data_IF_485123203310
#
_entry.id   IF_485123203310
#
_cell.length_a   1.000
_cell.length_b   1.000
_cell.length_c   1.000
_cell.angle_alpha   90.00
_cell.angle_beta   90.00
_cell.angle_gamma   90.00
#
_symmetry.space_group_name_H-M   'P 1'
#
loop_
_entity.id
_entity.type
_entity.pdbx_description
1 polymer ?
#
# COMPACT_ATOMS: atom_id res chain seq x y z
N UNK A 1 13.98 -12.75 10.07
CA UNK A 1 13.81 -11.37 9.28
C UNK A 1 13.00 -11.65 7.73
N UNK A 2 11.80 -10.82 7.89
CA UNK A 2 11.50 -10.64 6.65
C UNK A 2 12.04 -9.87 5.91
N UNK A 3 12.58 -10.38 4.65
CA UNK A 3 12.98 -9.42 3.93
C UNK A 3 11.95 -9.24 3.15
N UNK A 4 11.98 -8.16 3.51
CA UNK A 4 10.89 -6.90 2.41
C UNK A 4 11.65 -6.19 1.19
N UNK A 5 11.69 -6.58 0.33
CA UNK A 5 12.56 -6.27 -0.89
C UNK A 5 11.59 -5.26 -1.39
N UNK A 6 10.86 -4.16 -0.77
CA UNK A 6 10.71 -2.68 -1.67
C UNK A 6 10.96 -3.22 -3.15
N UNK A 7 10.49 -2.96 -4.20
CA UNK A 7 10.38 -3.52 -5.28
C UNK A 7 9.88 -2.46 -5.49
N UNK A 8 11.30 -1.21 -6.69
CA UNK A 8 10.60 0.04 -6.70
C UNK A 8 10.31 -0.31 -8.52
N UNK A 9 8.60 0.05 -8.28
CA UNK A 9 8.15 -0.04 -9.69
C UNK A 9 8.94 1.24 -10.55
N UNK A 10 9.09 2.39 -9.91
CA UNK A 10 9.54 3.61 -10.67
C UNK A 10 10.32 4.61 -10.45
N UNK A 11 11.20 4.94 -11.29
CA UNK A 11 12.50 5.97 -10.89
C UNK A 11 12.36 7.49 -10.97
N UNK A 12 11.53 7.23 -11.95
CA UNK A 12 11.37 8.55 -12.50
C UNK A 12 12.14 9.14 -13.45
N UNK A 13 13.11 8.21 -14.08
CA UNK A 13 13.31 8.24 -15.40
C UNK A 13 12.52 7.18 -16.37
N UNK A 14 11.66 8.19 -17.18
CA UNK A 14 11.00 7.50 -18.07
C UNK A 14 11.66 6.64 -19.34
N UNK A 15 12.94 6.67 -19.24
CA UNK A 15 13.76 5.84 -20.79
C UNK A 15 14.26 5.17 -19.71
N UNK A 16 14.18 4.25 -18.44
CA UNK A 16 13.97 3.36 -17.64
C UNK A 16 13.38 2.61 -17.06
N UNK A 17 12.36 2.90 -17.43
CA UNK A 17 11.06 2.06 -17.65
C UNK A 17 11.28 0.09 -17.79
N UNK A 18 11.50 -0.31 -16.75
CA UNK A 18 11.23 -1.83 -16.81
C UNK A 18 10.27 -2.63 -15.60
N UNK A 19 9.37 -2.73 -16.09
CA UNK A 19 8.06 -3.37 -15.39
C UNK A 19 8.46 -4.43 -14.55
N UNK A 20 8.36 -4.44 -13.09
CA UNK A 20 8.86 -5.89 -12.85
C UNK A 20 10.39 -6.54 -12.90
N UNK A 21 11.27 -5.53 -13.22
CA UNK A 21 12.71 -5.53 -13.04
C UNK A 21 13.42 -5.85 -12.11
N UNK A 22 13.80 -6.91 -11.42
CA UNK A 22 14.47 -7.04 -10.36
C UNK A 22 15.51 -6.15 -9.93
N UNK A 23 16.27 -5.69 -10.86
CA UNK A 23 17.27 -4.81 -11.15
C UNK A 23 17.03 -3.78 -9.98
N UNK A 24 15.65 -2.96 -10.45
CA UNK A 24 15.06 -2.22 -9.50
C UNK A 24 14.86 -2.15 -8.26
N UNK A 25 15.11 -3.05 -7.93
CA UNK A 25 15.03 -3.57 -6.08
C UNK A 25 15.72 -2.85 -5.73
N UNK A 26 15.51 -2.01 -4.79
CA UNK A 26 15.96 -1.34 -3.33
C UNK A 26 16.11 -1.79 -1.51
N UNK A 27 16.74 -1.99 -0.96
CA UNK A 27 16.23 -2.04 0.09
C UNK A 27 16.09 -0.20 0.84
N UNK A 28 14.47 -0.84 1.91
CA UNK A 28 14.09 0.41 2.50
C UNK A 28 15.12 1.10 3.50
N UNK A 29 16.27 0.74 3.72
CA UNK A 29 16.83 1.54 4.88
C UNK A 29 17.87 1.90 3.39
N UNK A 30 17.94 1.92 2.65
CA UNK A 30 18.81 2.57 1.17
C UNK A 30 18.25 3.44 0.17
N UNK A 31 16.79 3.74 -0.02
CA UNK A 31 16.12 4.51 -0.33
C UNK A 31 15.69 5.97 0.03
N UNK A 32 16.24 6.03 1.61
CA UNK A 32 16.13 7.23 2.34
C UNK A 32 14.89 7.88 2.47
N UNK A 33 14.22 9.12 3.06
CA UNK A 33 13.27 9.40 3.44
C UNK A 33 12.63 9.68 2.08
N UNK A 34 11.35 8.83 1.45
CA UNK A 34 10.41 9.03 0.26
C UNK A 34 9.11 9.43 0.95
N UNK A 35 8.78 10.50 1.01
CA UNK A 35 7.17 10.89 1.37
C UNK A 35 6.35 10.42 0.70
N UNK A 36 5.15 9.61 0.77
CA UNK A 36 4.23 9.21 -0.17
C UNK A 36 2.90 10.13 0.45
N UNK A 37 2.06 10.04 -0.91
CA UNK A 37 0.92 10.37 -0.83
C UNK A 37 -0.15 9.43 -0.93
N UNK A 38 -0.25 8.34 -1.96
CA UNK A 38 -0.98 7.05 -1.52
C UNK A 38 -0.58 6.16 -1.44
N UNK A 39 -1.10 5.20 -0.37
CA UNK A 39 -0.60 3.77 -0.04
C UNK A 39 -2.11 3.02 -0.33
N UNK A 40 -1.78 2.02 -1.32
CA UNK A 40 -3.11 1.05 -2.14
C UNK A 40 -2.81 -0.53 -1.42
N UNK A 41 -3.19 -1.14 -1.34
CA UNK A 41 -3.42 -2.59 -0.59
C UNK A 41 -4.43 -3.14 -1.38
N UNK A 42 -4.11 -4.14 -1.60
CA UNK A 42 -5.35 -5.04 -1.96
C UNK A 42 -5.46 -5.52 -3.66
N UNK A 43 -6.48 -5.50 -4.21
CA UNK A 43 -6.80 -5.82 -5.56
C UNK A 43 -6.73 -7.27 -5.78
N UNK A 44 -7.24 -7.97 -6.79
CA UNK A 44 -6.95 -9.71 -7.03
C UNK A 44 -5.80 -10.35 -6.33
N UNK A 45 -4.29 -9.72 -6.45
CA UNK A 45 -3.37 -9.57 -6.30
C UNK A 45 -2.85 -9.91 -5.32
N UNK A 46 -3.16 -8.83 -4.32
CA UNK A 46 -2.94 -8.75 -2.94
C UNK A 46 -4.07 -8.23 -1.88
N UNK A 47 -5.25 -8.82 -2.30
CA UNK A 47 -6.20 -8.49 -1.33
C UNK A 47 -6.94 -9.77 -1.19
N UNK A 48 -5.96 -10.75 -1.40
CA UNK A 48 -6.48 -12.27 -0.63
C UNK A 48 -6.60 -12.22 1.14
N UNK A 49 -6.89 -13.60 1.68
CA UNK A 49 -7.10 -13.20 3.20
C UNK A 49 -5.90 -13.24 3.37
N UNK A 50 -4.84 -14.25 3.49
CA UNK A 50 -3.77 -13.58 4.52
C UNK A 50 -2.81 -11.98 4.20
N UNK A 51 -3.08 -11.06 3.24
CA UNK A 51 -2.63 -10.16 2.49
C UNK A 51 -3.10 -8.81 3.45
N UNK A 52 -4.96 -9.42 3.55
CA UNK A 52 -5.88 -8.47 4.63
C UNK A 52 -5.28 -8.75 6.01
N UNK A 53 -4.91 -9.98 6.17
CA UNK A 53 -4.66 -9.77 7.47
C UNK A 53 -3.19 -8.73 8.46
N UNK A 54 -2.33 -9.12 7.29
CA UNK A 54 -1.23 -8.41 6.94
C UNK A 54 -1.91 -6.97 7.65
N UNK A 55 -2.89 -6.15 6.85
CA UNK A 55 -3.11 -5.06 6.47
C UNK A 55 -3.60 -4.72 7.87
N UNK A 56 -4.40 -5.51 8.67
CA UNK A 56 -5.39 -5.86 9.44
C UNK A 56 -4.23 -5.51 10.81
N UNK A 57 -3.14 -6.49 10.94
CA UNK A 57 -2.32 -6.61 11.68
C UNK A 57 -1.44 -5.41 12.18
N UNK A 58 -1.22 -4.50 10.94
CA UNK A 58 -0.36 -2.76 11.20
C UNK A 58 -1.75 -2.46 11.61
N UNK A 59 -2.64 -2.15 11.07
CA UNK A 59 -3.80 -1.32 11.77
C UNK A 59 -4.46 -1.56 12.66
N UNK A 60 -4.21 -2.49 13.51
CA UNK A 60 -4.16 -2.85 14.75
C UNK A 60 -3.53 -2.11 15.37
N UNK A 61 -2.03 -2.56 15.25
CA UNK A 61 -1.08 -1.68 16.15
C UNK A 61 -1.28 -0.09 16.00
N UNK A 62 -1.71 0.26 14.81
CA UNK A 62 -1.77 1.26 14.80
C UNK A 62 -3.45 2.24 16.12
N UNK A 63 -4.08 1.30 15.80
CA UNK A 63 -5.18 1.90 16.36
C UNK A 63 -5.12 1.93 18.16
N UNK A 64 -4.21 0.82 18.56
CA UNK A 64 -3.52 0.57 19.48
C UNK A 64 -2.81 1.35 19.72
N UNK A 65 -2.11 2.30 18.98
CA UNK A 65 -1.21 3.47 19.42
C UNK A 65 -2.19 4.92 19.42
N UNK A 66 -3.15 4.88 19.15
CA UNK A 66 -3.94 6.00 18.95
C UNK A 66 -3.75 6.67 17.99
N UNK A 67 -3.01 6.07 16.42
CA UNK A 67 -2.56 6.65 15.18
C UNK A 67 -3.45 6.29 14.36
N UNK A 68 -4.27 7.43 13.67
CA UNK A 68 -4.79 6.84 11.93
C UNK A 68 -3.55 7.64 11.13
N UNK A 69 -4.23 7.22 9.80
CA UNK A 69 -3.97 7.33 8.84
C UNK A 69 -2.82 9.15 8.24
N UNK A 70 -1.78 8.49 8.37
CA UNK A 70 -1.25 9.89 8.59
C UNK A 70 -1.28 11.29 7.69
N UNK A 71 -1.43 12.28 7.72
CA UNK A 71 -2.07 13.99 7.27
C UNK A 71 -1.59 13.60 5.99
N UNK A 72 -2.58 13.92 5.30
CA UNK A 72 -1.93 14.33 3.47
C UNK A 72 -1.88 13.01 2.54
N UNK A 73 -1.85 11.48 3.44
CA UNK A 73 -1.62 10.50 2.20
C UNK A 73 -3.06 10.12 2.71
N UNK A 74 -3.55 9.11 1.42
CA UNK A 74 -4.70 8.23 1.18
C UNK A 74 -4.46 7.00 1.01
N UNK A 75 -4.66 6.05 2.50
CA UNK A 75 -4.77 4.71 2.02
C UNK A 75 -5.87 4.12 1.78
N UNK A 76 -5.71 3.11 0.85
CA UNK A 76 -6.68 2.17 0.26
C UNK A 76 -6.43 0.56 0.47
N UNK A 77 -7.52 0.24 0.94
CA UNK A 77 -7.82 -1.53 0.88
C UNK A 77 -8.52 -1.33 0.05
N UNK A 78 -8.95 -2.54 -1.27
CA UNK A 78 -9.68 -3.06 -2.41
C UNK A 78 -9.52 -4.55 -1.85
N UNK A 79 -10.78 -4.89 -1.42
CA UNK A 79 -10.81 -6.74 -1.40
C UNK A 79 -10.60 -7.56 -2.82
N UNK A 80 -9.91 -8.87 -1.88
CA UNK A 80 -9.86 -9.65 -3.47
C UNK A 80 -11.25 -10.19 -4.39
N UNK A 81 -12.01 -10.32 -3.72
CA UNK A 81 -13.27 -10.69 -3.58
C UNK A 81 -14.19 -11.29 -2.50
N UNK A 82 -15.70 -10.60 -3.48
CA UNK A 82 -16.30 -10.52 -2.00
C UNK A 82 -16.47 -11.24 -0.62
N UNK A 83 -15.91 -12.99 -0.94
CA UNK A 83 -15.38 -14.02 0.35
C UNK A 83 -14.48 -12.77 1.21
N UNK A 84 -13.28 -12.84 0.54
CA UNK A 84 -12.27 -11.92 1.48
C UNK A 84 -13.06 -10.33 2.11
N UNK A 85 -13.80 -10.21 1.41
CA UNK A 85 -14.78 -8.50 2.52
C UNK A 85 -15.86 -9.27 3.40
N UNK A 86 -16.34 -10.47 3.69
CA UNK A 86 -17.15 -11.16 4.04
C UNK A 86 -16.41 -11.56 5.18
N UNK A 87 -15.18 -12.10 5.04
CA UNK A 87 -14.04 -12.37 6.00
C UNK A 87 -13.48 -11.36 7.07
N UNK A 88 -13.16 -10.73 6.35
CA UNK A 88 -13.17 -9.15 7.04
C UNK A 88 -14.01 -8.35 7.83
N UNK A 89 -15.15 -8.59 7.69
CA UNK A 89 -16.37 -8.48 8.30
C UNK A 89 -16.87 -8.91 9.69
N UNK A 90 -16.42 -10.12 9.49
CA UNK A 90 -16.88 -10.82 10.79
C UNK A 90 -15.56 -11.14 11.23
N UNK A 91 -14.39 -10.69 11.19
CA UNK A 91 -13.33 -10.86 11.93
C UNK A 91 -13.02 -9.38 12.52
N UNK A 92 -14.28 -8.26 12.34
CA UNK A 92 -14.13 -7.07 12.56
C UNK A 92 -12.97 -6.13 12.13
N UNK A 93 -12.85 -6.36 10.79
CA UNK A 93 -11.56 -5.82 10.11
C UNK A 93 -11.59 -4.73 9.34
N UNK A 94 -13.27 -4.91 8.72
CA UNK A 94 -13.66 -3.79 7.98
C UNK A 94 -13.89 -2.78 8.85
N UNK A 95 -14.08 -2.69 10.24
CA UNK A 95 -14.41 -1.76 11.39
C UNK A 95 -13.10 -0.82 11.77
N UNK A 96 -12.28 -1.91 12.17
CA UNK A 96 -11.38 -1.48 12.52
C UNK A 96 -10.45 -0.94 11.02
N UNK A 97 -10.11 -1.44 10.09
CA UNK A 97 -9.79 -0.32 8.49
C UNK A 97 -10.54 1.27 8.52
N UNK A 98 -11.90 1.63 8.82
CA UNK A 98 -12.49 2.76 8.80
C UNK A 98 -12.16 3.46 10.03
N UNK A 99 -12.26 2.51 11.25
CA UNK A 99 -11.75 3.74 12.06
C UNK A 99 -10.67 3.73 12.49
N UNK A 100 -9.16 3.28 11.40
CA UNK A 100 -8.32 3.94 11.04
C UNK A 100 -7.72 5.24 10.40
N UNK A 101 -8.97 5.05 9.59
CA UNK A 101 -8.91 5.96 8.37
C UNK A 101 -8.82 5.74 6.86
N UNK A 102 -8.67 4.08 6.73
CA UNK A 102 -8.39 3.18 5.37
C UNK A 102 -9.80 3.73 4.79
N UNK A 103 -9.85 4.15 3.27
CA UNK A 103 -10.73 3.71 2.25
C UNK A 103 -10.84 2.55 1.37
N UNK A 104 -12.16 2.01 2.01
CA UNK A 104 -12.20 0.48 1.62
C UNK A 104 -12.90 0.46 -0.01
N UNK A 105 -12.12 -0.14 -0.53
CA UNK A 105 -12.88 -0.53 -1.94
C UNK A 105 -13.65 -1.81 -2.27
N UNK A 106 -14.73 -2.17 -3.01
CA UNK A 106 -15.05 -3.29 -3.21
C UNK A 106 -14.27 -3.91 -4.28
N UNK A 107 -14.45 -5.44 -4.28
CA UNK A 107 -14.26 -6.33 -5.32
C UNK A 107 -14.24 -5.52 -6.68
N UNK A 108 -13.20 -5.54 -7.57
CA UNK A 108 -12.92 -5.39 -9.01
C UNK A 108 -11.98 -4.62 -9.76
N UNK A 109 -11.95 -4.12 -10.98
CA UNK A 109 -10.24 -3.61 -11.16
C UNK A 109 -10.96 -1.76 -10.75
N UNK A 110 -9.76 -1.63 -10.86
CA UNK A 110 -9.70 0.02 -9.61
C UNK A 110 -7.92 0.71 -10.60
N UNK A 111 -7.41 0.92 -9.50
CA UNK A 111 -6.25 1.52 -9.66
C UNK A 111 -5.20 0.34 -10.09
N UNK A 112 -5.06 -0.76 -10.07
CA UNK A 112 -4.79 -1.41 -11.07
C UNK A 112 -5.17 -1.79 -12.89
N UNK A 113 -5.97 -0.95 -13.64
CA UNK A 113 -6.30 -0.53 -14.90
C UNK A 113 -6.14 0.40 -15.18
N UNK A 114 -5.85 1.73 -13.60
CA UNK A 114 -5.39 2.94 -14.17
C UNK A 114 -6.94 3.43 -14.01
N UNK A 115 -7.90 3.25 -13.33
CA UNK A 115 -9.06 4.12 -12.78
C UNK A 115 -9.88 3.91 -11.38
N UNK A 116 -10.73 4.79 -11.10
CA UNK A 116 -11.10 4.93 -9.94
C UNK A 116 -10.22 5.29 -8.91
N UNK A 117 -10.82 5.29 -7.44
CA UNK A 117 -9.78 5.92 -6.33
C UNK A 117 -8.09 5.27 -6.08
N UNK A 118 -7.60 5.78 -5.73
CA UNK A 118 -6.00 5.89 -5.42
C UNK A 118 -4.91 5.48 -6.59
N UNK A 119 -5.73 6.19 -7.91
CA UNK A 119 -4.69 6.70 -8.68
C UNK A 119 -4.53 7.86 -8.84
N UNK A 120 -2.95 7.95 -9.19
CA UNK A 120 -2.63 8.96 -9.15
C UNK A 120 -2.83 10.06 -10.17
N UNK A 121 -2.82 11.50 -9.78
CA UNK A 121 -3.61 12.66 -10.48
C UNK A 121 -2.24 13.26 -11.19
N UNK A 122 -1.22 13.24 -10.79
CA UNK A 122 -0.30 14.27 -11.28
C UNK A 122 1.37 13.11 -11.32
N UNK A 123 2.36 13.62 -11.83
CA UNK A 123 3.39 13.84 -11.57
C UNK A 123 4.44 13.57 -10.18
N UNK A 124 4.11 14.42 -9.54
CA UNK A 124 4.64 14.30 -8.36
C UNK A 124 4.36 13.57 -7.33
N UNK A 125 3.05 13.21 -7.08
CA UNK A 125 2.44 12.32 -6.24
C UNK A 125 3.04 11.12 -6.26
N UNK A 126 3.52 10.27 -4.99
CA UNK A 126 4.35 9.01 -4.87
C UNK A 126 3.37 8.22 -4.52
N UNK A 127 3.16 7.05 -4.73
CA UNK A 127 2.49 5.58 -4.33
C UNK A 127 3.10 4.50 -3.87
N UNK A 128 2.78 4.09 -2.70
CA UNK A 128 3.30 3.09 -2.60
C UNK A 128 2.33 1.68 -2.66
N UNK A 129 2.60 0.63 -3.44
CA UNK A 129 1.73 -0.50 -3.78
C UNK A 129 1.87 -1.46 -3.36
N UNK A 130 0.89 -2.59 -3.26
CA UNK A 130 1.08 -3.89 -3.44
C UNK A 130 0.46 -4.98 -4.45
N UNK A 131 -0.10 -3.87 -5.39
CA UNK A 131 -0.49 -4.35 -6.55
C UNK A 131 0.76 -4.98 -7.58
N UNK A 132 0.67 -5.90 -7.60
CA UNK A 132 2.27 -6.13 -8.42
C UNK A 132 2.19 -6.05 -9.96
N UNK A 133 1.26 -5.58 -10.56
CA UNK A 133 0.58 -5.44 -12.08
C UNK A 133 1.38 -3.52 -12.57
N UNK A 134 2.21 -3.46 -12.12
CA UNK A 134 2.66 -2.03 -12.45
C UNK A 134 3.40 -1.33 -13.76
N UNK A 135 3.30 -0.65 -14.42
CA UNK A 135 4.25 -0.48 -15.68
C UNK A 135 3.84 1.51 -15.56
N UNK A 136 4.01 2.08 -16.41
CA UNK A 136 4.29 3.44 -16.32
C UNK A 136 2.76 4.06 -16.72
N UNK A 137 2.31 4.56 -15.90
CA UNK A 137 0.87 4.90 -16.62
C UNK A 137 -0.27 4.47 -15.83
N UNK A 138 0.17 2.95 -15.35
CA UNK A 138 -1.09 2.08 -15.29
C UNK A 138 -1.82 2.27 -14.20
N UNK A 139 -1.26 3.03 -13.05
CA UNK A 139 -1.66 4.02 -11.64
C UNK A 139 -1.50 4.89 -11.76
N UNK A 140 -1.58 5.33 -12.68
CA UNK A 140 -1.89 7.00 -12.44
C UNK A 140 -0.38 7.22 -13.55
N UNK A 141 0.17 9.58 -13.42
CA UNK A 141 1.24 9.46 -13.72
C UNK A 141 2.47 9.54 -12.69
N UNK A 142 2.08 9.60 -11.43
CA UNK A 142 3.02 9.85 -10.12
C UNK A 142 3.89 8.62 -10.47
N UNK A 143 5.09 8.99 -9.05
CA UNK A 143 5.63 7.60 -8.58
C UNK A 143 5.01 6.58 -8.37
N UNK A 144 5.52 5.10 -8.50
CA UNK A 144 5.07 3.86 -7.98
C UNK A 144 6.26 3.13 -7.70
N UNK A 145 5.93 3.10 -6.32
CA UNK A 145 6.83 1.79 -5.15
C UNK A 145 6.08 0.50 -5.39
N UNK A 146 6.39 -0.50 -5.48
CA UNK A 146 5.81 -1.55 -5.41
C UNK A 146 6.49 -2.64 -3.87
N UNK A 147 5.49 -2.48 -2.66
CA UNK A 147 6.02 -3.40 -1.58
C UNK A 147 4.87 -4.26 -1.08
N UNK A 148 5.26 -4.85 -0.10
CA UNK A 148 4.63 -5.79 0.27
C UNK A 148 3.53 -5.38 1.12
N UNK A 149 1.97 -5.90 1.59
CA UNK A 149 0.70 -5.15 1.90
C UNK A 149 1.24 -4.67 3.74
N UNK A 150 2.48 -5.49 4.69
CA UNK A 150 2.95 -4.41 5.57
C UNK A 150 3.68 -3.39 5.53
N UNK A 151 4.80 -3.20 4.57
CA UNK A 151 5.27 -2.08 4.18
C UNK A 151 4.40 -0.90 3.41
N UNK A 152 3.22 -1.10 2.96
CA UNK A 152 2.06 -0.43 2.50
C UNK A 152 1.47 0.33 3.27
N UNK A 153 1.24 -1.09 4.44
CA UNK A 153 0.18 -0.33 5.81
C UNK A 153 1.20 0.28 6.34
N UNK A 154 2.14 0.30 6.81
CA UNK A 154 3.28 0.77 7.49
C UNK A 154 3.67 2.15 7.39
N UNK A 155 3.51 2.45 5.86
CA UNK A 155 3.93 3.54 5.19
C UNK A 155 2.87 4.28 5.15
N UNK A 156 1.50 4.17 5.82
CA UNK A 156 -0.19 4.86 4.93
C UNK A 156 0.03 5.62 6.48
N UNK A 157 0.70 4.90 7.78
CA UNK A 157 0.82 5.19 9.08
C UNK A 157 1.66 6.37 9.17
N UNK A 158 2.96 5.98 9.07
CA UNK A 158 4.34 7.02 8.84
C UNK A 158 4.32 7.90 8.03
N UNK A 159 3.62 8.38 7.01
CA UNK A 159 3.43 9.22 5.89
C UNK A 159 4.68 8.65 4.87
N UNK A 160 5.49 8.32 5.28
CA UNK A 160 6.92 7.71 4.40
C UNK A 160 7.38 6.09 3.85
N UNK A 161 7.54 5.92 3.09
CA UNK A 161 8.01 4.41 2.65
C UNK A 161 8.45 3.98 4.30
N UNK A 162 8.20 3.10 4.81
CA UNK A 162 8.51 2.16 6.52
C UNK A 162 8.13 0.89 6.32
N UNK A 163 9.55 0.41 6.62
CA UNK A 163 9.20 -1.53 7.24
C UNK A 163 8.51 -1.52 8.34
N UNK A 164 7.58 -2.66 8.06
CA UNK A 164 6.70 -2.85 9.67
C UNK A 164 7.92 -3.59 10.36
N UNK A 165 7.43 -3.40 11.81
CA UNK A 165 8.14 -4.23 12.74
C UNK A 165 7.35 -3.91 13.95
N UNK A 166 7.08 -4.62 15.20
CA UNK A 166 6.18 -4.74 16.04
C UNK A 166 5.95 -3.57 16.96
N UNK A 167 7.44 -2.92 17.11
CA UNK A 167 7.26 -1.72 17.56
C UNK A 167 7.25 0.05 17.11
N UNK A 168 7.48 -0.39 15.89
CA UNK A 168 7.26 0.89 14.77
C UNK A 168 6.43 1.59 15.28
N UNK A 169 5.23 1.81 16.08
CA UNK A 169 4.58 3.23 16.80
C UNK A 169 4.92 3.04 18.38
N UNK A 170 5.66 2.33 19.05
CA UNK A 170 5.94 2.61 20.13
C UNK A 170 6.89 3.58 20.35
N UNK A 171 6.20 4.75 21.18
CA UNK A 171 6.96 5.76 21.49
C UNK A 171 7.38 5.97 23.03
#
# INVERSE_FOLDING_TARGET
LAYIKPMLAHTGDTDKWVTSDPTNSELITEIGDVTIDIAYGGSCTAGKEDDISYYAQVCQAADDAGLTVAEGVEFYIQYGSGLVKDLAVRNGWHELFAKVGVKLIDPGCGACIGAGPGVSVNAEQVTVSAINRNFQGRSGPGKLYLASPLTVAASAFTGKISSWQSNLFEW
#
